data_IF_300416631616
#
_entry.id   IF_300416631616
#
_cell.length_a   1.000
_cell.length_b   1.000
_cell.length_c   1.000
_cell.angle_alpha   90.00
_cell.angle_beta   90.00
_cell.angle_gamma   90.00
#
_symmetry.space_group_name_H-M   'P 1'
#
loop_
_entity.id
_entity.type
_entity.pdbx_description
1 polymer ?
#
# COMPACT_ATOMS: atom_id res chain seq x y z
N UNK A 1 6.08 -15.20 -0.76
CA UNK A 1 5.10 -14.56 -0.41
C UNK A 1 3.40 -15.27 -0.78
N UNK A 2 3.36 -16.03 -1.51
CA UNK A 2 2.42 -17.02 -1.32
C UNK A 2 1.78 -18.13 -0.31
N UNK A 3 3.14 -18.45 -0.01
CA UNK A 3 3.16 -19.36 1.12
C UNK A 3 2.95 -18.76 2.53
N UNK A 4 3.04 -17.51 2.38
CA UNK A 4 2.77 -16.64 3.63
C UNK A 4 1.71 -16.74 3.89
N UNK A 5 1.00 -15.88 2.77
CA UNK A 5 -0.03 -15.56 2.33
C UNK A 5 -1.41 -16.56 2.66
N UNK A 6 -0.76 -18.08 2.66
CA UNK A 6 -1.96 -19.16 2.85
C UNK A 6 -2.27 -18.91 4.20
N UNK A 7 -0.65 -19.12 4.84
CA UNK A 7 -0.53 -18.94 6.52
C UNK A 7 -1.34 -17.57 7.58
N UNK A 8 -1.43 -16.82 6.44
CA UNK A 8 -1.69 -15.24 6.92
C UNK A 8 -3.59 -14.69 6.36
N UNK A 9 -3.58 -15.47 5.75
CA UNK A 9 -5.01 -14.91 4.84
C UNK A 9 -6.01 -15.36 6.42
N UNK A 10 -7.08 -14.37 6.67
CA UNK A 10 -7.97 -14.40 7.96
C UNK A 10 -8.53 -15.80 8.30
N UNK A 11 -8.69 -15.55 9.17
CA UNK A 11 -7.97 -15.54 10.36
C UNK A 11 -6.49 -15.96 10.55
N UNK A 12 -5.11 -14.85 10.75
CA UNK A 12 -3.77 -14.92 10.56
C UNK A 12 -3.50 -16.33 11.75
N UNK A 13 -2.79 -16.84 11.47
CA UNK A 13 -1.99 -17.76 12.55
C UNK A 13 -0.52 -16.99 12.82
N UNK A 14 0.12 -16.25 11.77
CA UNK A 14 1.26 -15.85 12.17
C UNK A 14 1.60 -14.05 11.58
N UNK A 15 1.87 -13.11 12.17
CA UNK A 15 2.01 -12.30 11.92
C UNK A 15 3.53 -11.40 11.04
N UNK A 16 3.54 -10.60 9.99
CA UNK A 16 4.64 -10.60 9.23
C UNK A 16 5.91 -9.98 9.65
N UNK A 17 5.18 -9.26 11.05
CA UNK A 17 6.13 -8.49 11.71
C UNK A 17 7.00 -7.19 10.80
N UNK A 18 8.03 -6.37 11.90
CA UNK A 18 9.02 -5.36 10.77
C UNK A 18 9.98 -6.17 9.94
N UNK A 19 10.94 -7.59 10.67
CA UNK A 19 11.75 -7.82 9.57
C UNK A 19 10.80 -7.93 8.06
N UNK A 20 9.88 -8.59 8.52
CA UNK A 20 8.78 -8.85 6.49
C UNK A 20 8.86 -7.77 6.09
N UNK A 21 8.10 -6.76 6.49
CA UNK A 21 7.42 -5.56 6.15
C UNK A 21 8.56 -4.54 5.41
N UNK A 22 9.65 -4.54 6.19
CA UNK A 22 10.83 -3.08 5.77
C UNK A 22 11.57 -4.10 5.21
N UNK A 23 11.79 -5.55 4.98
CA UNK A 23 12.86 -6.20 4.10
C UNK A 23 11.62 -6.05 2.27
N UNK A 24 10.32 -6.22 2.78
CA UNK A 24 10.06 -5.98 1.17
C UNK A 24 9.88 -5.07 0.79
N UNK A 25 9.55 -3.58 1.56
CA UNK A 25 9.70 -2.65 1.13
C UNK A 25 10.83 -1.58 0.91
N UNK A 26 12.05 -2.37 1.06
CA UNK A 26 13.43 -2.01 1.01
C UNK A 26 13.71 -2.39 -0.35
N UNK A 27 13.44 -3.65 -0.40
CA UNK A 27 13.50 -4.59 -1.48
C UNK A 27 13.22 -4.21 -2.81
N UNK A 28 11.99 -4.06 -3.04
CA UNK A 28 10.88 -3.26 -3.67
C UNK A 28 11.61 -1.86 -4.19
N UNK A 29 11.66 -0.87 -3.51
CA UNK A 29 12.73 0.59 -3.64
C UNK A 29 14.03 0.36 -4.51
N UNK A 30 15.08 -0.77 -3.72
CA UNK A 30 15.77 -1.05 -4.87
C UNK A 30 16.09 -1.60 -5.65
N UNK A 31 14.79 -2.52 -6.18
CA UNK A 31 14.46 -2.72 -7.25
C UNK A 31 13.98 -1.35 -8.39
N UNK A 32 13.44 -0.97 -7.99
CA UNK A 32 13.17 -0.11 -8.71
C UNK A 32 13.75 1.39 -9.02
N UNK A 33 15.04 1.40 -8.29
CA UNK A 33 15.96 2.43 -8.48
C UNK A 33 16.99 1.28 -9.23
N UNK A 34 17.73 0.13 -9.28
CA UNK A 34 18.41 -0.72 -10.29
C UNK A 34 17.81 -0.63 -11.38
N UNK A 35 16.52 -1.13 -11.82
CA UNK A 35 16.03 -0.59 -13.15
C UNK A 35 15.42 0.53 -14.02
N UNK A 36 15.91 1.91 -12.85
CA UNK A 36 15.66 3.13 -13.59
C UNK A 36 13.73 3.38 -13.40
N UNK A 37 13.31 2.73 -12.62
CA UNK A 37 11.65 2.61 -12.67
C UNK A 37 10.80 3.52 -11.39
N UNK A 38 12.10 4.21 -11.21
CA UNK A 38 11.44 4.47 -9.46
C UNK A 38 10.20 5.57 -9.32
N UNK A 39 9.92 6.57 -11.15
CA UNK A 39 8.53 7.17 -10.79
C UNK A 39 7.30 6.49 -11.02
N UNK A 40 7.88 5.23 -11.52
CA UNK A 40 6.68 4.16 -11.37
C UNK A 40 6.44 3.60 -9.41
N UNK A 41 6.91 3.68 -9.14
CA UNK A 41 6.85 3.08 -8.02
C UNK A 41 5.43 3.45 -7.11
N UNK A 42 5.38 4.62 -7.29
CA UNK A 42 3.53 5.01 -6.66
C UNK A 42 2.64 3.93 -7.58
N UNK A 43 2.68 3.63 -8.61
CA UNK A 43 1.55 2.40 -9.16
C UNK A 43 1.85 1.43 -8.63
N UNK A 44 3.65 0.93 -8.34
CA UNK A 44 3.57 -0.76 -8.17
C UNK A 44 3.18 -0.64 -6.72
N UNK A 45 3.15 0.50 -5.88
CA UNK A 45 3.33 0.55 -4.76
C UNK A 45 1.96 1.18 -4.19
N UNK A 46 1.12 1.02 -4.59
CA UNK A 46 0.13 2.33 -4.72
C UNK A 46 -0.67 2.46 -3.30
N UNK A 47 -1.09 1.17 -3.11
CA UNK A 47 -1.70 0.72 -1.48
C UNK A 47 -1.01 1.54 -0.64
N UNK A 48 0.57 1.06 -0.40
CA UNK A 48 1.27 1.23 0.49
C UNK A 48 2.05 2.33 0.42
N UNK A 49 1.86 3.48 -0.38
CA UNK A 49 1.94 5.08 -0.28
C UNK A 49 0.81 5.76 -0.13
N UNK A 50 -0.61 5.66 -0.50
CA UNK A 50 -1.61 5.20 0.32
C UNK A 50 -1.95 5.51 1.88
N UNK A 51 -1.36 4.44 2.02
CA UNK A 51 -1.97 4.61 3.28
C UNK A 51 -0.37 5.22 4.05
N UNK A 52 0.76 5.25 3.60
CA UNK A 52 2.01 5.96 4.46
C UNK A 52 1.20 7.85 4.39
N UNK A 53 0.58 8.65 2.88
CA UNK A 53 -0.02 9.61 2.71
C UNK A 53 -1.30 9.64 3.70
N UNK A 54 -2.05 8.98 3.57
CA UNK A 54 -2.96 9.16 5.12
C UNK A 54 -2.75 9.73 6.20
N UNK A 55 -1.76 9.24 6.70
CA UNK A 55 -0.77 8.91 8.10
C UNK A 55 -0.28 10.59 7.81
N UNK A 56 0.13 11.00 6.95
CA UNK A 56 1.08 12.49 6.55
C UNK A 56 0.15 13.86 6.77
N UNK A 57 -0.89 12.98 6.01
CA UNK A 57 -1.72 14.41 5.51
C UNK A 57 -2.74 14.29 7.54
N UNK A 58 -3.00 13.67 7.80
CA UNK A 58 -3.33 13.29 9.01
C UNK A 58 -2.63 14.34 9.96
N UNK A 59 -1.57 13.72 10.20
CA UNK A 59 -0.35 14.40 11.27
C UNK A 59 -0.34 16.13 10.94
N UNK A 60 -0.41 16.22 9.67
CA UNK A 60 0.03 17.41 9.38
C UNK A 60 -1.44 18.41 9.87
N UNK A 61 -2.25 17.61 9.31
CA UNK A 61 -4.19 18.49 9.94
C UNK A 61 -4.13 18.83 11.03
N UNK A 62 -3.55 17.79 12.05
CA UNK A 62 -3.60 17.98 13.28
C UNK A 62 -2.76 19.12 13.79
N UNK A 63 -1.59 19.30 13.26
CA UNK A 63 -0.37 20.12 13.15
C UNK A 63 -1.05 21.70 13.30
N UNK A 64 -1.34 21.28 11.97
CA UNK A 64 -1.74 23.37 11.42
C UNK A 64 -3.68 23.15 11.83
N UNK A 65 -4.61 23.04 11.88
CA UNK A 65 -5.89 22.83 12.30
C UNK A 65 -6.64 22.65 13.02
N UNK A 66 -5.38 21.40 14.11
CA UNK A 66 -6.29 20.50 15.36
C UNK A 66 -7.35 19.83 14.74
N UNK A 67 -7.75 19.84 13.88
CA UNK A 67 -8.44 19.09 13.32
C UNK A 67 -8.12 17.24 12.50
N UNK A 68 -8.74 16.43 12.13
CA UNK A 68 -8.71 15.18 12.05
C UNK A 68 -9.18 15.38 10.27
N UNK A 69 -8.99 15.06 9.48
CA UNK A 69 -9.07 14.31 7.73
C UNK A 69 -10.25 13.02 7.63
N UNK A 70 -9.33 11.73 8.37
CA UNK A 70 -9.84 11.24 8.55
C UNK A 70 -10.30 10.41 10.10
N UNK A 71 -11.43 9.28 9.84
CA UNK A 71 -11.60 8.80 11.02
C UNK A 71 -10.78 8.20 12.49
N UNK A 72 -9.40 7.51 11.77
CA UNK A 72 -8.61 6.66 12.14
C UNK A 72 -7.78 6.59 11.00
N UNK A 73 -6.04 6.85 10.64
CA UNK A 73 -5.23 6.52 9.84
C UNK A 73 -4.39 5.68 10.67
N UNK A 74 -3.76 4.37 9.81
CA UNK A 74 -3.63 4.63 8.15
C UNK A 74 -5.14 3.71 7.45
N UNK A 75 -5.58 4.08 6.27
CA UNK A 75 -6.49 4.25 5.82
C UNK A 75 -7.31 3.12 5.63
N UNK A 76 -6.97 2.11 5.86
CA UNK A 76 -7.62 0.96 5.95
C UNK A 76 -8.44 0.62 7.13
N UNK A 77 -7.41 1.71 8.73
CA UNK A 77 -8.15 1.21 9.52
C UNK A 77 -9.83 2.98 9.52
N UNK A 78 -9.38 3.87 8.65
CA UNK A 78 -10.47 4.26 8.58
C UNK A 78 -11.64 3.76 8.06
N UNK A 79 -11.87 2.88 6.81
CA UNK A 79 -12.55 1.72 6.47
C UNK A 79 -13.34 1.14 7.28
N UNK A 80 -12.31 0.53 8.43
CA UNK A 80 -12.94 -0.11 9.60
C UNK A 80 -13.75 0.36 10.18
N UNK A 81 -13.30 1.64 10.66
CA UNK A 81 -14.44 2.69 11.70
C UNK A 81 -15.53 2.93 10.92
N UNK A 82 -15.65 2.57 9.02
CA UNK A 82 -16.51 3.18 8.57
C UNK A 82 -17.89 2.15 9.04
N UNK A 83 -17.18 0.77 9.67
CA UNK A 83 -18.25 -0.23 9.41
C UNK A 83 -17.55 -1.44 8.59
N UNK A 84 -16.80 -1.01 7.97
CA UNK A 84 -16.33 -2.79 6.64
C UNK A 84 -15.53 -3.59 7.58
N UNK A 85 -15.62 -4.73 7.30
CA UNK A 85 -14.81 -6.15 7.72
C UNK A 85 -13.55 -5.98 7.39
N UNK A 86 -12.65 -5.80 8.18
CA UNK A 86 -11.48 -6.50 7.66
C UNK A 86 -11.17 -6.79 6.70
N UNK A 87 -11.67 -8.30 6.30
CA UNK A 87 -11.57 -8.80 5.08
C UNK A 87 -12.15 -8.49 3.98
N UNK A 88 -12.92 -7.56 3.81
CA UNK A 88 -13.32 -6.74 2.95
C UNK A 88 -12.65 -5.72 2.63
N UNK A 89 -11.83 -4.92 3.29
CA UNK A 89 -10.85 -4.14 3.32
C UNK A 89 -9.34 -4.79 2.49
N UNK A 90 -9.40 -5.45 2.93
CA UNK A 90 -8.15 -6.34 2.66
C UNK A 90 -7.61 -6.72 0.93
N UNK A 91 -8.96 -7.21 0.60
CA UNK A 91 -10.09 -8.12 -0.68
C UNK A 91 -9.78 -6.72 -1.71
N UNK A 92 -10.13 -5.83 -1.14
CA UNK A 92 -10.39 -4.40 -2.20
C UNK A 92 -9.20 -3.60 -2.87
N UNK A 93 -8.35 -3.51 -1.42
CA UNK A 93 -7.13 -3.38 -1.65
C UNK A 93 -6.12 -3.86 -2.69
N UNK A 94 -6.85 -5.25 -2.84
CA UNK A 94 -5.56 -6.22 -3.33
C UNK A 94 -5.99 -6.08 -4.96
N UNK A 95 -7.30 -5.89 -4.95
CA UNK A 95 -8.13 -5.77 -6.24
C UNK A 95 -7.43 -3.92 -7.39
N UNK A 96 -7.37 -3.24 -6.00
CA UNK A 96 -6.75 -1.99 -6.43
C UNK A 96 -5.25 -2.13 -7.01
N UNK A 97 -4.75 -2.54 -5.68
CA UNK A 97 -3.06 -2.89 -6.30
C UNK A 97 -2.42 -3.66 -7.47
N UNK A 98 -3.42 -4.70 -8.14
CA UNK A 98 -3.19 -5.47 -8.88
C UNK A 98 -3.64 -4.65 -10.30
N UNK A 99 -4.86 -4.04 -9.98
CA UNK A 99 -4.93 -2.63 -10.94
C UNK A 99 -4.08 -2.06 -11.96
N UNK A 100 -3.62 -1.31 -10.20
CA UNK A 100 -2.31 0.27 -10.78
C UNK A 100 -1.09 -0.24 -10.95
N UNK A 101 -0.83 -1.57 -10.56
CA UNK A 101 0.18 -2.56 -11.03
C UNK A 101 0.49 -2.65 -11.87
N UNK A 102 -0.86 -3.45 -12.90
CA UNK A 102 -0.91 -3.96 -14.60
C UNK A 102 -0.99 -2.56 -14.67
N UNK A 103 -1.62 -1.34 -14.57
CA UNK A 103 -1.30 0.23 -15.33
C UNK A 103 -0.28 0.59 -14.71
N UNK A 104 0.56 0.18 -14.05
CA UNK A 104 2.29 0.84 -14.55
C UNK A 104 3.16 0.12 -14.80
N UNK A 105 2.78 -1.44 -15.07
CA UNK A 105 3.43 -1.96 -16.24
C UNK A 105 3.35 -1.57 -17.55
N UNK A 106 2.06 -1.53 -18.03
CA UNK A 106 1.22 -0.95 -19.22
C UNK A 106 2.12 0.56 -19.89
N UNK A 107 2.27 1.40 -18.56
CA UNK A 107 3.25 2.60 -18.74
C UNK A 107 4.43 2.27 -19.05
N UNK A 108 5.54 1.55 -18.21
CA UNK A 108 6.75 0.72 -18.44
C UNK A 108 6.56 0.71 -19.97
N UNK A 109 5.75 0.04 -20.21
CA UNK A 109 6.24 -0.98 -21.86
C UNK A 109 6.10 0.31 -23.29
N UNK A 110 4.72 1.27 -22.69
CA UNK A 110 4.50 2.47 -23.95
C UNK A 110 5.72 3.28 -23.93
N UNK A 111 6.62 3.88 -22.52
CA UNK A 111 7.48 4.39 -22.89
C UNK A 111 8.68 3.99 -22.70
N UNK A 112 9.03 3.01 -23.35
CA UNK A 112 10.17 1.58 -23.76
C UNK A 112 10.09 2.21 -25.15
N UNK A 113 8.62 1.99 -25.53
CA UNK A 113 8.44 1.92 -27.41
C UNK A 113 8.23 2.97 -28.16
N UNK A 114 8.34 4.76 -27.32
CA UNK A 114 8.01 6.00 -28.08
C UNK A 114 9.41 6.08 -27.71
#
# INVERSE_FOLDING_TARGET
LLAFLWFNIYPARFFMGDTGSMSLGITMGVIAMLTNTTLLLPLFASILVLESLSVIVQVISKKLRGKKIFISTPIHHHFEALGWPETKVTMRFWIISVVTSALGLVLFFLNRYL
#
